data_IF_420010767306
#
_entry.id   IF_420010767306
#
_cell.length_a   1.000
_cell.length_b   1.000
_cell.length_c   1.000
_cell.angle_alpha   90.00
_cell.angle_beta   90.00
_cell.angle_gamma   90.00
#
_symmetry.space_group_name_H-M   'P 1'
#
loop_
_entity.id
_entity.type
_entity.pdbx_description
1 polymer ?
#
# COMPACT_ATOMS: atom_id res chain seq x y z
N UNK A 1 2.84 -6.21 -12.12
CA UNK A 1 4.15 -6.55 -11.74
C UNK A 1 4.92 -5.42 -10.73
N UNK A 2 4.53 -5.55 -9.30
CA UNK A 2 5.07 -5.08 -8.40
C UNK A 2 5.83 -5.43 -8.08
N UNK A 3 7.40 -5.41 -7.91
CA UNK A 3 8.37 -5.88 -7.49
C UNK A 3 8.51 -5.84 -6.20
N UNK A 4 7.71 -5.68 -5.60
CA UNK A 4 8.38 -5.85 -3.92
C UNK A 4 8.17 -7.24 -3.52
N UNK A 5 9.37 -7.11 -2.71
CA UNK A 5 10.01 -8.08 -2.37
C UNK A 5 8.85 -8.82 -0.93
N UNK A 6 8.65 -9.99 -0.69
CA UNK A 6 7.78 -10.42 0.20
C UNK A 6 8.52 -10.62 1.82
N UNK A 7 8.24 -9.34 2.35
CA UNK A 7 8.66 -8.96 3.85
C UNK A 7 7.62 -10.19 4.87
N UNK A 8 8.02 -10.79 5.76
CA UNK A 8 6.88 -11.48 6.89
C UNK A 8 7.05 -10.34 7.88
N UNK A 9 5.88 -10.34 8.05
CA UNK A 9 4.96 -9.52 9.63
C UNK A 9 5.44 -9.54 10.71
N UNK A 10 6.03 -8.48 11.30
CA UNK A 10 6.28 -8.59 12.71
C UNK A 10 4.93 -8.90 13.30
N UNK A 11 4.99 -10.43 13.71
CA UNK A 11 4.13 -10.58 14.46
C UNK A 11 3.98 -10.46 16.36
N UNK A 12 3.24 -10.18 16.99
CA UNK A 12 3.27 -10.10 18.55
C UNK A 12 3.11 -11.32 18.98
N UNK A 13 3.93 -11.21 19.70
CA UNK A 13 4.09 -12.46 20.49
C UNK A 13 3.18 -12.43 21.74
N UNK A 14 2.44 -13.77 21.61
CA UNK A 14 1.65 -13.77 22.60
C UNK A 14 2.08 -14.67 24.00
N UNK A 15 1.67 -13.83 24.91
CA UNK A 15 2.07 -14.80 26.44
C UNK A 15 1.10 -15.74 26.36
N UNK A 16 1.70 -17.36 26.64
CA UNK A 16 0.91 -18.52 26.55
C UNK A 16 0.47 -18.50 27.89
N UNK A 17 -0.70 -19.25 28.24
CA UNK A 17 -1.60 -19.46 29.27
C UNK A 17 -1.96 -20.85 29.57
N UNK A 18 -1.67 -21.49 30.76
CA UNK A 18 -1.98 -22.81 30.88
C UNK A 18 -3.36 -22.70 31.52
N UNK A 19 -3.93 -23.65 31.68
CA UNK A 19 -5.30 -24.23 31.86
C UNK A 19 -5.85 -24.13 33.31
N UNK A 20 -4.57 -23.94 33.85
CA UNK A 20 -4.01 -23.83 35.09
C UNK A 20 -4.60 -22.68 36.10
N UNK A 21 -3.51 -21.76 35.06
CA UNK A 21 -3.08 -19.99 35.24
C UNK A 21 -4.42 -19.49 34.49
N UNK A 22 -5.70 -19.90 33.64
CA UNK A 22 -6.76 -18.94 33.48
C UNK A 22 -7.39 -18.68 34.14
N UNK A 23 -7.37 -18.90 35.46
CA UNK A 23 -9.04 -18.22 36.03
C UNK A 23 -8.15 -17.74 36.96
N UNK A 24 -8.72 -16.28 36.77
CA UNK A 24 -8.19 -15.18 38.12
C UNK A 24 -7.23 -14.36 37.41
N UNK A 25 -6.24 -14.48 35.65
CA UNK A 25 -5.38 -13.73 34.75
C UNK A 25 -6.13 -12.97 33.97
N UNK A 26 -5.56 -11.77 34.32
CA UNK A 26 -5.70 -9.94 33.95
C UNK A 26 -4.54 -9.74 32.75
N UNK A 27 -3.15 -10.80 33.20
CA UNK A 27 -2.30 -10.37 32.36
C UNK A 27 -2.20 -10.15 30.81
N UNK A 28 -1.86 -8.82 30.42
CA UNK A 28 -2.08 -8.86 28.68
C UNK A 28 -1.71 -9.95 28.29
N UNK A 29 -2.39 -10.22 27.02
CA UNK A 29 -2.58 -11.65 26.09
C UNK A 29 -1.05 -11.45 24.90
N UNK A 30 -0.94 -9.97 24.72
CA UNK A 30 0.47 -9.83 24.02
C UNK A 30 1.10 -8.97 23.81
N UNK A 31 2.56 -8.61 23.98
CA UNK A 31 3.30 -8.00 23.80
C UNK A 31 3.43 -6.96 22.94
N UNK A 32 3.72 -5.98 23.30
CA UNK A 32 3.69 -4.62 22.28
C UNK A 32 5.06 -4.93 21.22
N UNK A 33 5.39 -5.12 19.93
CA UNK A 33 6.53 -4.72 19.25
C UNK A 33 7.75 -3.71 20.47
N UNK A 34 8.83 -4.16 20.08
CA UNK A 34 9.98 -3.12 20.32
C UNK A 34 9.88 -1.58 19.77
N UNK A 35 10.28 -0.48 19.59
CA UNK A 35 10.14 0.46 19.15
C UNK A 35 10.89 0.06 17.37
N UNK A 36 11.92 0.03 17.43
CA UNK A 36 12.58 -0.85 16.12
C UNK A 36 11.98 -1.65 14.78
N UNK A 37 11.48 -2.96 15.91
CA UNK A 37 10.42 -3.62 15.16
C UNK A 37 8.63 -2.77 15.05
N UNK A 38 8.28 -2.26 15.53
CA UNK A 38 7.25 -1.14 14.97
C UNK A 38 7.64 -0.42 14.06
N UNK A 39 8.98 0.54 14.09
CA UNK A 39 9.13 1.29 12.90
C UNK A 39 9.09 0.58 11.60
N UNK A 40 10.12 -0.28 11.81
CA UNK A 40 10.28 -1.64 10.17
C UNK A 40 8.79 -1.85 9.95
N UNK A 41 7.56 -2.44 11.19
CA UNK A 41 6.42 -2.98 10.61
C UNK A 41 5.73 -1.90 9.89
N UNK A 42 5.16 -0.67 10.40
CA UNK A 42 5.10 0.71 10.10
C UNK A 42 5.61 1.58 8.09
N UNK A 43 6.88 0.66 8.23
CA UNK A 43 7.71 1.21 6.88
C UNK A 43 7.21 0.07 5.65
N UNK A 44 6.49 -1.09 6.25
CA UNK A 44 5.50 -2.05 5.06
C UNK A 44 4.75 -1.44 4.67
N UNK A 45 3.79 -0.32 5.14
CA UNK A 45 2.71 -0.01 4.28
C UNK A 45 2.57 0.95 3.24
N UNK A 46 2.15 0.15 2.42
CA UNK A 46 2.30 1.12 0.81
C UNK A 46 0.79 1.69 0.65
N UNK A 47 0.23 2.71 1.92
CA UNK A 47 -0.66 3.05 1.59
C UNK A 47 -1.72 2.84 0.60
N UNK A 48 -2.24 1.98 0.99
CA UNK A 48 -3.55 0.82 -0.21
C UNK A 48 -4.58 2.25 -0.33
N UNK A 49 -5.33 1.83 -1.82
CA UNK A 49 -6.05 2.88 -2.55
C UNK A 49 -5.58 4.36 -2.55
N UNK A 50 -4.05 4.77 -2.38
CA UNK A 50 -3.46 6.06 -2.63
C UNK A 50 -2.76 5.92 -3.13
N UNK A 51 -2.20 7.65 -4.01
CA UNK A 51 -1.19 7.29 -4.86
C UNK A 51 0.33 7.47 -3.47
N UNK A 52 0.87 7.45 -3.71
CA UNK A 52 2.00 7.46 -3.14
C UNK A 52 3.60 8.24 -3.87
N UNK A 53 3.25 8.39 -5.36
CA UNK A 53 4.02 8.90 -5.95
C UNK A 53 5.33 7.99 -6.26
N UNK A 54 5.01 6.26 -6.58
CA UNK A 54 6.55 5.73 -7.13
C UNK A 54 6.86 6.06 -8.44
N UNK A 55 5.71 6.83 -9.10
CA UNK A 55 5.63 6.83 -10.42
C UNK A 55 5.61 5.72 -11.31
N UNK A 56 5.69 4.74 -11.24
CA UNK A 56 5.42 3.25 -12.03
C UNK A 56 4.63 3.07 -12.84
N UNK A 57 3.47 3.55 -12.56
CA UNK A 57 2.49 4.11 -13.45
C UNK A 57 2.61 5.27 -14.71
N UNK A 58 3.75 5.64 -14.91
CA UNK A 58 4.25 7.16 -15.58
C UNK A 58 5.76 6.27 -16.16
N UNK A 59 6.38 5.50 -15.56
CA UNK A 59 7.67 4.50 -16.30
C UNK A 59 6.95 3.97 -17.56
N UNK A 60 6.02 2.70 -16.89
CA UNK A 60 5.29 1.50 -17.67
C UNK A 60 4.69 2.38 -18.18
N UNK A 61 4.23 3.69 -18.98
CA UNK A 61 3.03 3.82 -19.56
C UNK A 61 3.91 4.07 -21.06
N UNK A 62 3.16 3.17 -22.01
CA UNK A 62 3.72 3.05 -23.80
C UNK A 62 3.26 3.85 -24.22
N UNK A 63 2.43 4.64 -24.00
CA UNK A 63 1.80 5.96 -24.44
C UNK A 63 2.45 7.26 -23.94
N UNK A 64 2.74 7.20 -22.65
CA UNK A 64 3.32 8.84 -21.95
C UNK A 64 1.69 9.44 -21.80
N UNK A 65 0.84 8.60 -21.60
CA UNK A 65 -0.75 8.90 -20.52
C UNK A 65 -0.82 9.41 -19.71
N UNK A 66 -0.12 8.65 -18.70
CA UNK A 66 -0.24 9.06 -17.23
C UNK A 66 0.85 10.00 -17.03
N UNK A 67 0.80 10.98 -15.98
CA UNK A 67 1.51 12.25 -15.93
C UNK A 67 0.72 12.78 -14.45
N UNK A 68 1.61 13.25 -13.47
CA UNK A 68 1.86 13.92 -12.38
C UNK A 68 1.31 15.23 -12.78
N UNK A 69 0.26 15.23 -11.36
CA UNK A 69 -0.30 16.69 -11.59
C UNK A 69 0.13 17.74 -10.87
N UNK A 70 -0.21 19.14 -10.97
CA UNK A 70 0.62 20.41 -10.68
C UNK A 70 0.60 19.98 -8.99
N UNK A 71 1.33 21.05 -8.74
CA UNK A 71 1.24 20.74 -7.17
C UNK A 71 -0.12 21.86 -6.69
N UNK A 72 -0.02 22.87 -7.35
CA UNK A 72 -1.56 23.48 -6.78
C UNK A 72 -2.72 22.71 -6.90
N UNK A 73 -2.80 21.49 -7.49
CA UNK A 73 -4.06 21.04 -8.30
C UNK A 73 -4.33 19.93 -7.61
N UNK A 74 -3.06 19.19 -7.02
CA UNK A 74 -3.30 17.67 -6.33
C UNK A 74 -3.62 17.74 -5.02
N UNK A 75 -4.99 16.51 -4.90
CA UNK A 75 -5.61 16.26 -3.59
C UNK A 75 -4.30 15.46 -2.88
N UNK A 76 -4.75 14.76 -1.35
CA UNK A 76 -3.95 14.21 -0.67
C UNK A 76 -4.71 12.32 -1.47
N UNK A 77 -3.27 11.70 -1.73
CA UNK A 77 -3.43 10.26 -2.52
C UNK A 77 -3.90 10.55 -4.05
N UNK A 78 -4.07 11.28 -4.75
CA UNK A 78 -4.35 11.91 -6.22
C UNK A 78 -3.21 12.54 -6.91
N UNK A 79 -2.03 12.14 -6.91
CA UNK A 79 -0.88 12.42 -7.37
C UNK A 79 -0.75 12.67 -9.14
N UNK A 80 -1.41 11.22 -9.99
CA UNK A 80 -1.21 11.36 -11.22
C UNK A 80 -2.84 11.18 -12.02
N UNK A 81 -2.81 11.85 -13.28
CA UNK A 81 -4.29 12.03 -13.90
C UNK A 81 -3.63 10.90 -15.25
N UNK A 82 -4.82 11.04 -15.95
CA UNK A 82 -4.84 9.74 -17.35
C UNK A 82 -5.12 10.95 -17.79
N UNK A 83 -4.68 11.46 -19.66
CA UNK A 83 -4.45 11.76 -20.89
C UNK A 83 -5.34 10.97 -21.55
N UNK A 84 -6.99 11.01 -21.41
CA UNK A 84 -7.89 9.96 -22.26
C UNK A 84 -7.36 9.84 -23.72
N UNK A 85 -7.36 10.99 -24.22
CA UNK A 85 -6.87 11.20 -26.01
C UNK A 85 -5.61 10.58 -26.40
N UNK A 86 -4.66 10.04 -25.46
CA UNK A 86 -3.35 9.20 -25.49
C UNK A 86 -3.57 7.54 -25.13
N UNK A 87 -4.23 7.07 -23.97
CA UNK A 87 -4.82 6.14 -23.87
C UNK A 87 -5.50 5.28 -24.65
N UNK A 88 -4.77 4.02 -24.45
CA UNK A 88 -5.29 2.67 -25.29
C UNK A 88 -6.36 1.73 -24.33
N UNK A 89 -6.16 2.14 -23.30
CA UNK A 89 -6.81 1.18 -22.53
C UNK A 89 -5.91 -0.52 -22.36
N UNK A 90 -4.56 -0.16 -22.25
CA UNK A 90 -3.50 -1.39 -22.05
C UNK A 90 -3.60 -2.04 -20.31
N UNK A 91 -3.45 -1.17 -19.28
CA UNK A 91 -4.04 -1.80 -18.18
C UNK A 91 -2.56 -1.92 -17.64
N UNK A 92 -1.74 -1.04 -17.89
CA UNK A 92 -0.01 -1.61 -17.28
C UNK A 92 0.02 -0.93 -16.33
N UNK A 93 -0.73 0.31 -16.71
CA UNK A 93 -0.58 1.32 -15.20
C UNK A 93 -1.03 0.91 -14.24
N UNK A 94 -2.55 0.12 -13.64
CA UNK A 94 -3.00 -0.32 -13.06
C UNK A 94 -2.16 -1.70 -12.57
N UNK A 95 -1.64 -2.09 -13.44
CA UNK A 95 -0.82 -3.59 -12.97
C UNK A 95 0.58 -3.59 -12.27
N UNK A 96 0.99 -2.44 -12.77
CA UNK A 96 2.46 -1.77 -12.03
C UNK A 96 1.78 -0.85 -10.50
N UNK A 97 1.02 -0.58 -10.40
CA UNK A 97 0.30 0.25 -8.89
C UNK A 97 0.01 0.02 -7.76
N UNK A 98 1.09 -0.36 -6.91
CA UNK A 98 1.50 -1.23 -5.79
C UNK A 98 0.15 -1.46 -4.94
N UNK A 99 -0.30 -0.32 -4.90
CA UNK A 99 -0.89 0.83 -3.82
C UNK A 99 -2.72 0.67 -4.45
N UNK A 100 -2.72 -0.20 -5.34
CA UNK A 100 -4.51 -0.12 -6.63
C UNK A 100 -4.73 1.02 -6.26
N UNK A 101 -3.94 2.52 -6.22
CA UNK A 101 -5.09 3.49 -6.79
C UNK A 101 -5.26 3.41 -7.60
N UNK A 102 -4.93 3.01 -9.01
CA UNK A 102 -5.14 2.89 -10.23
C UNK A 102 -6.32 2.22 -10.86
N UNK A 103 -7.21 2.44 -10.82
CA UNK A 103 -8.67 1.55 -11.03
C UNK A 103 -9.20 1.69 -12.16
N UNK A 104 -9.41 0.73 -13.16
CA UNK A 104 -9.48 0.88 -14.58
C UNK A 104 -11.09 0.26 -14.33
N UNK A 105 -12.24 1.63 -14.39
CA UNK A 105 -13.35 2.13 -14.72
C UNK A 105 -13.59 2.30 -16.16
N UNK A 106 -14.31 1.16 -16.97
CA UNK A 106 -14.76 1.42 -18.02
C UNK A 106 -15.91 2.03 -17.37
N UNK A 107 -16.69 3.09 -17.39
CA UNK A 107 -17.79 4.34 -17.00
C UNK A 107 -18.74 3.28 -16.58
N UNK A 108 -19.55 4.06 -15.80
CA UNK A 108 -21.33 4.21 -15.96
C UNK A 108 -21.16 5.02 -17.66
#
# INVERSE_FOLDING_TARGET
LGHFEFIPLHRRQEVEITADDVLGNFKERFKGLSDDAAVDEADRCMSCGMCFECDNCIIYCPQDAVFRVKKGNHTVGRYVDTDYSKCVGCHICMDVCPTGYIQMGLGE
#
